data_IF_435176206646
#
_entry.id   IF_435176206646
#
_cell.length_a   1.000
_cell.length_b   1.000
_cell.length_c   1.000
_cell.angle_alpha   90.00
_cell.angle_beta   90.00
_cell.angle_gamma   90.00
#
_symmetry.space_group_name_H-M   'P 1'
#
loop_
_entity.id
_entity.type
_entity.pdbx_description
1 polymer ?
#
# COMPACT_ATOMS: atom_id res chain seq x y z
N UNK A 1 -15.02 -47.99 0.90
CA UNK A 1 -14.75 -47.04 2.48
C UNK A 1 -14.41 -45.73 2.37
N UNK A 2 -14.73 -44.41 2.50
CA UNK A 2 -14.34 -43.27 2.40
C UNK A 2 -13.90 -42.82 3.74
N UNK A 3 -13.05 -42.76 3.99
CA UNK A 3 -12.62 -42.28 5.22
C UNK A 3 -13.07 -40.12 5.15
N UNK A 4 -13.64 -39.89 6.00
CA UNK A 4 -14.37 -38.69 6.49
C UNK A 4 -13.02 -38.26 7.39
N UNK A 5 -12.08 -36.98 7.07
CA UNK A 5 -11.03 -37.07 8.43
C UNK A 5 -11.48 -35.58 8.44
N UNK A 6 -11.60 -35.69 9.93
CA UNK A 6 -11.88 -34.25 10.38
C UNK A 6 -10.78 -33.24 10.78
N UNK A 7 -10.32 -32.70 9.68
CA UNK A 7 -9.21 -31.79 9.93
C UNK A 7 -9.89 -30.57 11.43
N UNK A 8 -9.21 -30.71 12.57
CA UNK A 8 -9.15 -29.96 13.38
C UNK A 8 -8.40 -28.66 12.85
N UNK A 9 -8.83 -28.08 12.76
CA UNK A 9 -7.89 -26.71 12.39
C UNK A 9 -6.95 -25.88 13.44
N UNK A 10 -5.40 -27.16 13.43
CA UNK A 10 -4.59 -27.00 14.49
C UNK A 10 -4.10 -25.43 13.83
N UNK A 11 -3.89 -24.28 14.62
CA UNK A 11 -3.05 -23.12 14.57
C UNK A 11 -1.71 -23.50 14.16
N UNK A 12 -1.48 -23.18 12.83
CA UNK A 12 -0.37 -23.16 11.99
C UNK A 12 1.12 -22.46 12.95
N UNK A 13 1.56 -23.60 13.83
CA UNK A 13 2.60 -22.85 14.53
C UNK A 13 3.42 -22.59 13.22
N UNK A 14 4.43 -21.05 13.87
CA UNK A 14 5.65 -20.95 13.19
C UNK A 14 6.95 -21.43 13.98
N UNK A 15 7.61 -22.36 12.79
CA UNK A 15 8.88 -22.82 12.69
C UNK A 15 10.15 -21.75 13.30
N UNK A 16 11.05 -21.99 13.95
CA UNK A 16 12.35 -20.80 13.64
C UNK A 16 13.17 -21.97 13.02
N UNK A 17 13.70 -20.95 12.20
CA UNK A 17 14.56 -20.85 11.01
C UNK A 17 15.85 -20.15 10.87
N UNK A 18 17.10 -20.74 10.65
CA UNK A 18 18.18 -20.05 10.30
C UNK A 18 18.87 -19.92 8.73
N UNK A 19 18.80 -18.46 8.00
CA UNK A 19 18.78 -18.28 7.28
C UNK A 19 20.31 -18.84 6.94
N UNK A 20 20.75 -19.27 5.69
CA UNK A 20 21.96 -19.54 4.96
C UNK A 20 22.12 -18.70 4.00
N UNK A 21 21.30 -17.77 3.26
CA UNK A 21 21.83 -16.94 2.30
C UNK A 21 20.60 -15.68 2.44
N UNK A 22 20.95 -14.53 1.61
CA UNK A 22 19.90 -13.24 1.83
C UNK A 22 18.98 -13.70 1.14
N UNK A 23 17.50 -13.59 1.78
CA UNK A 23 16.65 -13.49 1.39
C UNK A 23 15.64 -12.33 1.43
N UNK A 24 15.76 -11.11 0.59
CA UNK A 24 14.77 -10.15 0.96
C UNK A 24 13.40 -10.81 0.60
N UNK A 25 11.80 -10.31 1.38
CA UNK A 25 11.84 -9.61 2.09
C UNK A 25 12.07 -9.79 3.46
N UNK A 26 12.87 -11.21 3.72
CA UNK A 26 12.63 -11.90 5.24
C UNK A 26 13.80 -11.74 6.18
N UNK A 27 15.09 -11.16 5.43
CA UNK A 27 16.23 -11.01 6.29
C UNK A 27 17.35 -11.37 5.47
N UNK A 28 18.34 -11.48 6.35
CA UNK A 28 19.90 -11.52 6.08
C UNK A 28 20.48 -12.71 6.39
N UNK A 29 21.70 -13.60 5.84
CA UNK A 29 22.15 -14.62 6.29
C UNK A 29 22.41 -14.67 7.78
N UNK A 30 22.37 -15.89 8.37
CA UNK A 30 22.62 -15.94 9.42
C UNK A 30 21.54 -15.70 10.75
N UNK A 31 20.63 -15.19 9.76
CA UNK A 31 19.65 -14.33 10.82
C UNK A 31 18.65 -15.44 11.49
N UNK A 32 17.79 -15.36 12.30
CA UNK A 32 17.13 -16.69 12.75
C UNK A 32 15.42 -15.87 12.84
N UNK A 33 14.30 -16.73 11.60
CA UNK A 33 13.47 -16.01 11.49
C UNK A 33 12.32 -16.65 11.63
N UNK A 34 11.15 -16.74 12.39
CA UNK A 34 9.86 -17.45 12.24
C UNK A 34 8.85 -17.40 11.32
N UNK A 35 8.84 -18.65 10.47
CA UNK A 35 8.14 -18.98 9.01
C UNK A 35 6.85 -20.07 9.51
N UNK A 36 5.93 -19.84 8.52
CA UNK A 36 5.17 -21.06 8.36
C UNK A 36 5.62 -22.37 7.87
N UNK A 37 5.78 -23.48 8.38
CA UNK A 37 5.97 -24.63 7.63
C UNK A 37 6.01 -25.03 6.26
N UNK A 38 5.15 -24.73 5.91
CA UNK A 38 4.71 -24.67 4.28
C UNK A 38 5.74 -23.71 3.58
N UNK A 39 5.90 -22.50 4.40
CA UNK A 39 6.58 -21.98 3.45
C UNK A 39 8.38 -22.24 3.62
N UNK A 40 8.59 -22.61 4.56
CA UNK A 40 10.01 -23.45 5.14
C UNK A 40 10.44 -24.75 4.26
N UNK A 41 9.16 -25.57 3.85
CA UNK A 41 9.32 -26.70 3.12
C UNK A 41 9.60 -26.56 1.64
N UNK A 42 8.58 -25.35 1.35
CA UNK A 42 8.51 -25.22 -0.10
C UNK A 42 9.57 -24.30 -0.88
N UNK A 43 9.86 -23.42 0.06
CA UNK A 43 10.59 -22.48 -0.64
C UNK A 43 11.79 -22.11 -0.07
N UNK A 44 12.40 -21.93 0.99
CA UNK A 44 13.46 -21.77 1.74
C UNK A 44 13.99 -23.07 2.00
N UNK A 45 13.64 -24.36 2.22
CA UNK A 45 14.81 -25.51 2.10
C UNK A 45 14.67 -25.65 0.62
N UNK A 46 14.23 -25.48 -0.40
CA UNK A 46 14.35 -25.44 -1.33
C UNK A 46 15.73 -24.90 -1.91
N UNK A 47 16.64 -25.57 -2.43
CA UNK A 47 18.06 -24.70 -2.83
C UNK A 47 18.87 -24.32 -1.80
N UNK A 48 18.75 -24.59 -0.25
CA UNK A 48 19.38 -24.93 1.12
C UNK A 48 19.77 -22.85 1.01
N UNK A 49 18.26 -22.30 1.36
CA UNK A 49 18.36 -20.70 1.66
C UNK A 49 18.11 -20.51 3.12
N UNK A 50 17.98 -22.00 4.09
CA UNK A 50 17.48 -21.56 5.35
C UNK A 50 17.44 -23.12 5.77
N UNK A 51 17.92 -23.31 7.06
CA UNK A 51 18.23 -24.40 7.88
C UNK A 51 17.05 -24.77 9.11
N UNK A 52 16.92 -25.68 9.40
CA UNK A 52 15.47 -25.86 11.19
C UNK A 52 16.38 -25.36 11.91
N UNK A 53 16.48 -25.04 12.83
CA UNK A 53 17.22 -25.36 14.08
C UNK A 53 16.46 -26.38 14.67
N UNK A 54 17.05 -27.21 14.95
CA UNK A 54 16.56 -28.58 15.68
C UNK A 54 17.61 -27.85 17.89
N UNK A 55 16.81 -28.56 18.63
CA UNK A 55 17.21 -28.52 19.54
C UNK A 55 18.40 -29.28 19.73
N UNK A 56 19.44 -28.98 20.44
CA UNK A 56 20.64 -29.56 20.42
C UNK A 56 22.10 -29.44 19.52
N UNK A 57 21.50 -29.07 17.99
CA UNK A 57 22.41 -29.21 16.70
C UNK A 57 23.05 -27.64 17.00
N UNK A 58 22.35 -26.65 17.63
CA UNK A 58 22.48 -25.12 17.27
C UNK A 58 22.71 -24.46 16.29
N UNK A 59 22.77 -23.68 15.88
CA UNK A 59 22.68 -22.83 14.69
C UNK A 59 24.06 -22.60 13.60
N UNK A 60 23.98 -23.30 12.40
CA UNK A 60 25.38 -23.80 12.08
C UNK A 60 25.99 -22.62 11.59
N UNK A 61 25.51 -21.43 11.21
CA UNK A 61 26.20 -20.38 11.16
C UNK A 61 26.41 -19.56 12.52
N UNK A 62 27.32 -18.64 12.71
CA UNK A 62 27.09 -17.66 13.48
C UNK A 62 25.83 -16.51 13.47
N UNK A 63 25.08 -16.68 14.62
CA UNK A 63 23.70 -15.73 14.98
C UNK A 63 24.21 -13.83 14.14
N UNK A 64 23.51 -13.57 13.61
CA UNK A 64 23.46 -12.59 13.23
C UNK A 64 22.20 -11.55 14.15
N UNK A 65 22.00 -10.69 14.99
CA UNK A 65 20.57 -10.74 15.45
C UNK A 65 20.13 -9.41 14.71
N UNK A 66 19.06 -9.65 13.80
CA UNK A 66 18.59 -8.15 13.47
C UNK A 66 17.84 -7.59 14.82
N UNK A 67 18.71 -6.14 14.89
CA UNK A 67 17.95 -4.81 15.97
C UNK A 67 16.21 -4.93 15.44
N UNK A 68 15.53 -5.88 16.57
CA UNK A 68 14.29 -6.10 16.95
C UNK A 68 13.72 -4.12 16.82
N UNK A 69 12.79 -3.82 15.73
CA UNK A 69 11.81 -2.58 15.89
C UNK A 69 11.38 -3.16 17.24
N UNK A 70 11.33 -1.77 18.21
CA UNK A 70 10.77 -2.55 19.35
C UNK A 70 9.20 -2.21 19.21
N UNK A 71 8.59 -3.44 19.77
CA UNK A 71 7.23 -4.07 19.34
C UNK A 71 6.83 -3.15 20.44
N UNK A 72 5.67 -2.32 20.17
CA UNK A 72 4.75 -1.05 21.38
C UNK A 72 4.39 -1.99 22.42
N UNK A 73 5.13 -1.80 23.72
CA UNK A 73 4.92 -2.76 24.67
C UNK A 73 3.22 -2.46 25.15
N UNK A 74 2.50 -3.40 25.61
CA UNK A 74 1.22 -3.22 25.76
C UNK A 74 0.85 -2.51 27.01
N UNK A 75 0.14 -1.61 26.33
CA UNK A 75 -0.42 -0.36 26.86
C UNK A 75 -1.70 -0.78 27.67
N UNK A 76 -2.40 -1.44 28.89
CA UNK A 76 -3.28 -1.57 29.60
C UNK A 76 -4.03 -1.11 29.04
N UNK A 77 -5.55 -1.72 28.79
CA UNK A 77 -6.52 -1.09 28.73
C UNK A 77 -6.77 0.10 29.60
N UNK A 78 -6.51 1.21 28.69
CA UNK A 78 -7.86 2.07 29.52
C UNK A 78 -9.03 2.78 27.88
N UNK A 79 -9.80 2.20 27.85
CA UNK A 79 -11.13 2.74 27.18
C UNK A 79 -11.32 4.37 27.32
N UNK A 80 -10.72 5.12 26.69
CA UNK A 80 -11.42 6.55 26.83
C UNK A 80 -12.17 6.76 25.52
N UNK A 81 -13.39 6.55 25.28
CA UNK A 81 -14.18 7.04 24.47
C UNK A 81 -13.95 8.31 23.78
N UNK A 82 -13.58 8.43 22.94
CA UNK A 82 -13.31 9.99 22.18
C UNK A 82 -14.76 10.02 21.53
N UNK A 83 -15.32 10.74 21.51
CA UNK A 83 -16.85 11.28 21.06
C UNK A 83 -16.35 11.53 19.37
N UNK A 84 -16.85 10.38 18.82
CA UNK A 84 -16.88 10.13 16.99
C UNK A 84 -17.87 11.35 16.39
N UNK A 85 -17.70 12.80 16.00
CA UNK A 85 -18.14 13.10 15.66
C UNK A 85 -18.81 12.04 14.31
N UNK A 86 -20.10 12.20 14.36
CA UNK A 86 -20.63 11.43 12.88
C UNK A 86 -20.72 12.94 11.69
N UNK A 87 -19.25 13.07 10.62
CA UNK A 87 -19.66 13.52 9.95
C UNK A 87 -20.40 12.51 8.61
N UNK A 88 -21.25 13.16 8.59
CA UNK A 88 -22.86 13.19 7.47
C UNK A 88 -21.81 13.07 6.72
N UNK A 89 -21.38 11.73 5.94
CA UNK A 89 -20.96 11.77 4.59
C UNK A 89 -22.30 11.62 3.60
N UNK A 90 -22.38 12.34 2.51
CA UNK A 90 -24.06 12.66 1.86
C UNK A 90 -24.05 11.13 1.14
N UNK A 91 -24.26 10.38 2.47
CA UNK A 91 -25.14 8.91 1.69
C UNK A 91 -26.17 9.57 0.66
N UNK A 92 -26.14 9.76 -0.64
CA UNK A 92 -26.84 9.54 -1.64
C UNK A 92 -28.34 8.85 -1.11
N UNK A 93 -29.41 9.36 -1.44
CA UNK A 93 -30.80 8.90 -1.56
C UNK A 93 -31.21 7.59 -2.35
N UNK A 94 -31.73 6.42 -1.90
CA UNK A 94 -31.82 5.75 -3.18
C UNK A 94 -32.41 6.38 -4.18
N UNK A 95 -33.27 7.66 -4.03
CA UNK A 95 -34.25 8.16 -4.88
C UNK A 95 -33.46 8.66 -5.41
N UNK A 96 -31.92 9.68 -5.06
CA UNK A 96 -31.28 10.64 -5.87
C UNK A 96 -30.60 9.23 -7.22
N UNK A 97 -30.05 7.95 -6.73
CA UNK A 97 -29.65 7.36 -7.83
C UNK A 97 -30.64 6.76 -8.85
N UNK A 98 -31.82 6.62 -8.94
CA UNK A 98 -32.94 6.44 -9.08
C UNK A 98 -33.23 7.40 -10.25
N UNK A 99 -32.95 8.47 -9.92
CA UNK A 99 -32.66 10.02 -11.17
C UNK A 99 -32.08 10.18 -11.69
N UNK A 100 -30.58 9.44 -11.08
CA UNK A 100 -29.46 9.66 -12.08
C UNK A 100 -29.38 8.43 -13.28
N UNK A 101 -30.12 7.15 -13.01
CA UNK A 101 -30.23 6.57 -14.25
C UNK A 101 -31.50 6.64 -15.10
N UNK A 102 -32.45 7.38 -14.63
CA UNK A 102 -33.37 7.84 -15.70
C UNK A 102 -33.12 9.25 -16.94
N UNK A 103 -31.93 10.22 -15.93
CA UNK A 103 -31.72 10.91 -16.93
C UNK A 103 -30.37 10.76 -17.82
N UNK A 104 -29.71 9.51 -17.46
CA UNK A 104 -28.54 8.65 -18.23
C UNK A 104 -29.64 8.32 -19.52
N UNK A 105 -30.55 7.69 -19.39
CA UNK A 105 -31.00 6.85 -20.41
C UNK A 105 -32.08 7.81 -21.14
N UNK A 106 -32.74 8.82 -21.00
CA UNK A 106 -33.44 10.16 -21.39
C UNK A 106 -32.13 10.74 -22.49
N UNK A 107 -31.18 11.31 -21.91
CA UNK A 107 -30.05 11.55 -22.41
C UNK A 107 -29.84 10.75 -24.02
N UNK A 108 -29.39 9.37 -24.19
CA UNK A 108 -29.47 8.84 -25.16
C UNK A 108 -30.61 8.47 -26.24
N UNK A 109 -32.04 9.36 -25.97
CA UNK A 109 -32.62 9.26 -26.86
C UNK A 109 -32.95 10.47 -27.97
N UNK A 110 -32.23 11.62 -27.24
CA UNK A 110 -32.61 12.59 -27.86
C UNK A 110 -30.85 12.74 -28.81
N UNK A 111 -31.24 12.28 -30.06
CA UNK A 111 -30.36 12.89 -31.00
C UNK A 111 -31.58 13.63 -31.50
N UNK A 112 -31.11 15.54 -31.46
CA UNK A 112 -31.20 15.77 -32.28
C UNK A 112 -30.81 17.80 -32.03
N UNK A 113 -29.80 17.76 -32.50
CA UNK A 113 -28.78 19.31 -32.35
C UNK A 113 -28.72 20.17 -30.99
N UNK A 114 -28.10 21.32 -31.69
CA UNK A 114 -26.83 20.92 -32.44
C UNK A 114 -25.43 21.18 -32.38
N UNK A 115 -24.51 20.87 -32.90
CA UNK A 115 -22.78 20.53 -32.94
C UNK A 115 -22.53 22.12 -32.22
N UNK A 116 -22.26 22.22 -30.64
CA UNK A 116 -21.22 23.06 -29.78
C UNK A 116 -19.83 22.52 -30.27
N UNK A 117 -19.35 23.66 -31.70
CA UNK A 117 -17.43 23.25 -31.63
C UNK A 117 -16.89 24.08 -30.10
N UNK A 118 -16.64 22.61 -29.78
CA UNK A 118 -15.13 23.05 -29.23
C UNK A 118 -13.82 23.53 -29.67
N UNK A 119 -13.77 25.18 -29.05
CA UNK A 119 -12.45 25.53 -29.40
C UNK A 119 -12.29 24.39 -28.26
N UNK A 120 -10.46 23.71 -28.61
CA UNK A 120 -9.81 23.29 -27.79
C UNK A 120 -8.72 24.61 -27.37
N UNK A 121 -9.21 24.87 -25.81
CA UNK A 121 -8.17 26.04 -25.01
C UNK A 121 -7.20 24.72 -24.63
N UNK A 122 -5.79 24.92 -24.60
CA UNK A 122 -5.35 24.16 -24.04
C UNK A 122 -5.65 23.32 -22.28
N UNK A 123 -5.58 22.28 -21.96
CA UNK A 123 -5.88 21.77 -20.98
C UNK A 123 -5.61 22.73 -19.57
N UNK A 124 -6.39 23.06 -18.83
CA UNK A 124 -6.32 24.27 -17.80
C UNK A 124 -6.77 23.17 -17.03
N UNK A 125 -5.91 22.07 -16.58
CA UNK A 125 -6.20 21.84 -15.08
C UNK A 125 -7.02 20.31 -14.62
N UNK A 126 -6.85 19.26 -15.12
CA UNK A 126 -7.88 18.13 -14.73
C UNK A 126 -8.26 17.78 -13.58
N UNK A 127 -7.43 18.83 -12.63
CA UNK A 127 -7.18 18.29 -11.00
C UNK A 127 -7.98 19.44 -10.00
N UNK A 128 -8.64 18.89 -9.58
CA UNK A 128 -8.88 19.77 -8.19
C UNK A 128 -7.55 20.28 -7.15
N UNK A 129 -7.61 21.14 -6.42
CA UNK A 129 -6.98 21.52 -5.36
C UNK A 129 -7.37 20.62 -4.07
N UNK A 130 -8.10 20.73 -3.55
CA UNK A 130 -8.94 19.70 -2.92
C UNK A 130 -8.64 17.96 -3.44
N UNK A 131 -8.72 17.43 -4.51
CA UNK A 131 -8.05 16.14 -4.77
C UNK A 131 -6.54 15.99 -4.95
N UNK A 132 -5.79 16.95 -4.75
CA UNK A 132 -4.41 16.86 -4.54
C UNK A 132 -3.97 16.85 -3.33
N UNK A 133 -4.72 17.34 -2.58
CA UNK A 133 -4.53 17.68 -1.08
C UNK A 133 -5.01 16.65 -0.36
N UNK A 134 -5.29 15.65 -0.67
CA UNK A 134 -6.26 14.13 -0.12
C UNK A 134 -5.07 13.28 -0.54
N UNK A 135 -4.35 13.42 -1.87
CA UNK A 135 -3.44 12.12 -1.98
C UNK A 135 -1.86 12.54 -2.13
N UNK A 136 -1.44 13.60 -1.55
CA UNK A 136 -0.37 14.12 -1.13
C UNK A 136 -0.20 14.23 0.24
N UNK A 137 1.10 13.29 0.79
CA UNK A 137 1.44 13.10 2.53
C UNK A 137 1.98 14.30 2.50
N UNK A 138 1.92 15.30 3.92
CA UNK A 138 2.09 16.32 4.09
C UNK A 138 3.64 16.92 4.21
N UNK A 139 4.00 15.60 3.84
CA UNK A 139 6.07 15.79 4.17
C UNK A 139 6.10 14.20 2.67
N UNK A 140 6.84 14.74 1.51
CA UNK A 140 7.38 14.11 0.90
C UNK A 140 8.91 14.15 0.77
N UNK A 141 9.83 12.69 1.13
CA UNK A 141 10.88 12.34 1.06
C UNK A 141 11.49 12.47 -0.35
N UNK A 142 12.29 13.40 -1.12
CA UNK A 142 12.70 12.89 -2.73
C UNK A 142 14.30 12.50 -2.40
N UNK A 143 14.41 11.45 -3.09
CA UNK A 143 16.48 11.11 -2.94
C UNK A 143 16.56 10.94 -4.73
N UNK A 144 16.98 12.05 -4.84
CA UNK A 144 17.51 12.61 -5.82
C UNK A 144 19.27 12.56 -6.16
N UNK A 145 19.69 12.14 -6.70
CA UNK A 145 21.61 11.76 -7.18
C UNK A 145 22.12 13.57 -7.51
N UNK A 146 21.27 14.18 -8.15
CA UNK A 146 22.20 15.63 -8.03
C UNK A 146 21.34 16.77 -7.61
N UNK A 147 21.66 18.01 -7.31
CA UNK A 147 21.01 19.10 -7.20
C UNK A 147 21.69 20.30 -7.98
N UNK A 148 20.56 21.18 -8.38
CA UNK A 148 19.58 21.42 -8.25
C UNK A 148 18.39 20.40 -9.03
N UNK A 149 17.39 20.48 -8.51
CA UNK A 149 15.77 19.57 -8.58
C UNK A 149 15.20 20.01 -9.33
N UNK A 150 14.63 20.19 -11.11
CA UNK A 150 13.86 20.33 -11.95
C UNK A 150 12.69 19.96 -11.62
N UNK A 151 12.08 21.04 -12.11
CA UNK A 151 10.36 21.22 -11.68
C UNK A 151 9.69 20.13 -12.10
N UNK A 152 10.49 19.24 -13.66
CA UNK A 152 10.13 18.60 -14.28
C UNK A 152 10.25 17.54 -13.67
N UNK A 153 10.69 17.00 -13.04
CA UNK A 153 11.50 15.83 -12.02
C UNK A 153 10.13 15.68 -10.57
N UNK A 154 10.21 17.00 -10.21
CA UNK A 154 8.82 17.13 -9.29
C UNK A 154 7.48 17.01 -9.72
N UNK A 155 7.30 16.99 -10.94
CA UNK A 155 6.14 16.95 -11.70
C UNK A 155 6.01 15.31 -11.87
N UNK A 156 6.73 14.46 -12.16
CA UNK A 156 7.09 13.38 -12.65
C UNK A 156 7.06 12.28 -11.57
N UNK A 157 7.88 12.55 -10.44
CA UNK A 157 7.77 12.19 -8.95
C UNK A 157 6.33 12.14 -8.07
N UNK A 158 5.53 13.44 -8.16
CA UNK A 158 4.01 13.50 -7.80
C UNK A 158 3.38 12.63 -8.60
N UNK A 159 3.22 12.46 -10.39
CA UNK A 159 2.50 11.61 -10.87
C UNK A 159 2.58 10.07 -10.70
N UNK A 160 3.91 9.41 -10.48
CA UNK A 160 4.08 8.56 -10.26
C UNK A 160 3.27 7.93 -8.80
N UNK A 161 3.62 9.22 -7.83
CA UNK A 161 3.07 8.91 -6.19
C UNK A 161 1.58 8.81 -6.62
N UNK A 162 0.47 9.80 -7.04
CA UNK A 162 -0.39 10.35 -6.90
C UNK A 162 -1.64 9.68 -8.28
N UNK A 163 -0.77 9.50 -9.57
CA UNK A 163 -1.22 9.23 -10.65
C UNK A 163 -1.90 10.85 -11.56
N UNK A 164 -1.81 11.77 -10.79
CA UNK A 164 -2.32 13.38 -10.76
C UNK A 164 -0.95 14.12 -11.83
N UNK A 165 -1.52 14.39 -13.46
CA UNK A 165 -0.23 15.04 -13.86
C UNK A 165 -0.56 16.54 -13.59
N UNK A 166 0.40 17.02 -13.07
CA UNK A 166 0.69 18.16 -12.72
C UNK A 166 1.75 19.05 -13.86
N UNK A 167 1.23 20.53 -14.13
CA UNK A 167 2.41 20.82 -14.97
C UNK A 167 3.18 21.61 -14.37
N UNK A 168 4.38 21.63 -14.81
CA UNK A 168 5.41 22.34 -14.38
C UNK A 168 5.55 23.44 -14.34
N UNK A 169 4.47 24.37 -14.91
CA UNK A 169 4.23 25.88 -14.94
C UNK A 169 3.88 25.76 -13.58
N UNK A 170 2.81 25.03 -12.72
CA UNK A 170 2.49 25.30 -12.06
C UNK A 170 2.84 24.98 -10.56
N UNK A 171 4.52 24.63 -10.51
CA UNK A 171 5.37 24.17 -9.27
C UNK A 171 5.95 25.27 -8.98
N UNK A 172 6.37 25.67 -7.92
CA UNK A 172 6.81 27.13 -7.50
C UNK A 172 7.83 26.04 -6.20
N UNK A 173 9.31 26.43 -6.60
CA UNK A 173 10.29 25.75 -5.18
C UNK A 173 10.70 27.05 -4.88
N UNK A 174 10.13 27.24 -3.48
CA UNK A 174 10.52 28.20 -2.56
C UNK A 174 12.05 27.55 -2.10
N UNK A 175 12.95 28.67 -2.24
CA UNK A 175 13.97 28.20 -1.64
C UNK A 175 14.11 28.72 -0.24
N UNK A 176 14.93 28.15 0.55
CA UNK A 176 14.69 28.55 2.50
C UNK A 176 16.05 29.17 2.40
#
# INVERSE_FOLDING_TARGET
IRWASTKTAAKSGKVHVQLLQDCLPLGVKGQIVRVKPGYMRNFLHVGNKACYIVDGQGPRIPVVEKPRPASPAEGKKVVLKKPVKKESVPVLSLDDLSNLFTNARTAKAAEDAPAQSFTAEPATSTYSLAELGDSLPGTFTISAPSFPISKDFLSATVFNSTGIEIPSSAITVKDS
#
